data_IF_806299630465
#
_entry.id   IF_806299630465
#
_cell.length_a   1.000
_cell.length_b   1.000
_cell.length_c   1.000
_cell.angle_alpha   90.00
_cell.angle_beta   90.00
_cell.angle_gamma   90.00
#
_symmetry.space_group_name_H-M   'P 1'
#
loop_
_entity.id
_entity.type
_entity.pdbx_description
1 polymer ?
#
# COMPACT_ATOMS: atom_id res chain seq x y z
N UNK A 1 -2.75 10.21 -4.62
CA UNK A 1 -1.27 9.96 -4.86
C UNK A 1 -1.09 9.03 -6.06
N UNK A 2 0.24 9.27 -7.33
CA UNK A 2 0.65 9.25 -7.97
C UNK A 2 1.57 8.17 -8.23
N UNK A 3 1.49 6.69 -8.93
CA UNK A 3 2.34 5.95 -9.20
C UNK A 3 2.42 5.52 -10.03
N UNK A 4 3.33 5.68 -10.76
CA UNK A 4 4.29 6.05 -12.48
C UNK A 4 4.68 4.48 -12.38
N UNK A 5 4.23 3.40 -13.52
CA UNK A 5 4.97 2.56 -13.73
C UNK A 5 5.71 2.90 -15.32
N UNK A 6 7.15 1.58 -15.36
CA UNK A 6 7.46 2.35 -16.54
C UNK A 6 7.75 0.70 -16.87
N UNK A 7 6.91 0.25 -17.81
CA UNK A 7 6.83 -1.33 -18.35
C UNK A 7 6.49 -1.26 -19.67
N UNK A 8 6.97 -1.94 -20.67
CA UNK A 8 6.70 -1.93 -22.25
C UNK A 8 5.60 -2.44 -22.70
N UNK A 9 4.76 -3.50 -21.88
CA UNK A 9 3.36 -4.11 -22.32
C UNK A 9 2.55 -3.30 -21.46
N UNK A 10 1.33 -3.32 -21.48
CA UNK A 10 0.22 -2.93 -20.48
C UNK A 10 -0.52 -3.43 -19.52
N UNK A 11 -0.30 -5.06 -19.70
CA UNK A 11 -1.49 -6.18 -19.43
C UNK A 11 -1.07 -5.68 -17.41
N UNK A 12 0.20 -5.85 -17.00
CA UNK A 12 0.29 -5.78 -15.46
C UNK A 12 -0.32 -4.33 -15.16
N UNK A 13 0.29 -3.30 -15.73
CA UNK A 13 -0.61 -1.91 -15.85
C UNK A 13 -2.56 -1.68 -15.41
N UNK A 14 -3.03 -2.65 -16.33
CA UNK A 14 -4.34 -2.50 -16.37
C UNK A 14 -4.96 -3.96 -15.05
N UNK A 15 -4.16 -4.58 -14.96
CA UNK A 15 -4.66 -5.39 -13.57
C UNK A 15 -3.95 -4.83 -12.22
N UNK A 16 -3.10 -3.67 -12.28
CA UNK A 16 -2.94 -3.32 -11.00
C UNK A 16 -3.24 -2.11 -10.65
N UNK A 17 -3.98 -1.13 -12.09
CA UNK A 17 -4.84 0.07 -11.80
C UNK A 17 -5.92 -0.23 -10.98
N UNK A 18 -6.85 -1.34 -10.65
CA UNK A 18 -8.35 -1.52 -9.92
C UNK A 18 -7.75 -1.37 -8.52
N UNK A 19 -6.53 -2.12 -8.35
CA UNK A 19 -6.29 -2.43 -6.80
C UNK A 19 -5.64 -1.26 -6.43
N UNK A 20 -4.88 -0.50 -7.01
CA UNK A 20 -4.25 1.01 -6.93
C UNK A 20 -5.50 1.97 -6.80
N UNK A 21 -6.34 2.02 -7.21
CA UNK A 21 -7.45 3.24 -7.23
C UNK A 21 -8.31 2.61 -6.19
N UNK A 22 -8.50 1.28 -6.25
CA UNK A 22 -8.91 0.95 -4.50
C UNK A 22 -8.40 1.58 -3.24
N UNK A 23 -7.00 1.67 -3.17
CA UNK A 23 -5.88 2.34 -2.75
C UNK A 23 -5.97 4.29 -2.50
N UNK A 24 -6.73 4.54 -3.43
CA UNK A 24 -6.26 6.19 -3.92
C UNK A 24 -5.16 6.44 -4.84
N UNK A 25 -4.87 5.80 -4.71
CA UNK A 25 -3.26 5.62 -5.71
C UNK A 25 -3.96 5.55 -7.24
N UNK A 26 -2.94 6.76 -8.12
CA UNK A 26 -3.42 6.93 -9.49
C UNK A 26 -2.54 6.25 -10.38
N UNK A 27 -2.36 4.83 -11.00
CA UNK A 27 -1.37 4.65 -11.65
C UNK A 27 -1.39 4.95 -13.11
N UNK A 28 -0.07 5.47 -13.44
CA UNK A 28 0.22 6.29 -14.86
C UNK A 28 1.26 5.39 -15.49
N UNK A 29 0.95 4.72 -16.54
CA UNK A 29 2.01 4.21 -17.15
C UNK A 29 2.35 4.07 -18.17
N UNK A 30 3.79 4.57 -18.38
CA UNK A 30 4.75 4.60 -19.71
C UNK A 30 5.32 3.04 -19.94
N UNK A 31 5.51 3.03 -21.56
CA UNK A 31 5.98 2.19 -22.17
C UNK A 31 7.37 2.58 -22.64
N UNK A 32 7.83 3.39 -22.57
CA UNK A 32 9.12 4.29 -22.75
C UNK A 32 9.45 4.89 -21.56
N UNK A 33 10.67 4.52 -21.12
CA UNK A 33 11.62 5.15 -20.32
C UNK A 33 11.95 6.86 -19.98
N UNK A 34 11.65 7.31 -21.94
CA UNK A 34 12.38 8.40 -22.26
C UNK A 34 11.11 9.21 -21.74
N UNK A 35 9.95 8.78 -22.38
CA UNK A 35 8.95 9.70 -21.72
C UNK A 35 8.42 9.50 -20.71
N UNK A 36 8.66 8.66 -19.98
CA UNK A 36 8.59 8.34 -18.42
C UNK A 36 9.43 10.06 -17.69
N UNK A 37 10.76 9.95 -18.25
CA UNK A 37 11.89 10.45 -17.50
C UNK A 37 11.20 12.26 -17.81
N UNK A 38 10.66 12.13 -19.37
CA UNK A 38 10.07 13.95 -19.56
C UNK A 38 9.04 14.21 -18.65
N UNK A 39 8.35 12.66 -18.48
CA UNK A 39 6.79 13.42 -17.73
C UNK A 39 7.07 13.60 -16.32
N UNK A 40 8.44 13.35 -15.30
CA UNK A 40 8.75 12.87 -14.59
C UNK A 40 8.10 14.09 -13.57
N UNK A 41 8.98 15.76 -14.28
CA UNK A 41 8.12 16.91 -12.93
C UNK A 41 6.76 16.99 -12.91
N UNK A 42 6.14 16.51 -14.38
CA UNK A 42 4.70 16.98 -15.23
C UNK A 42 3.93 15.86 -13.63
N UNK A 43 3.99 14.69 -13.81
CA UNK A 43 3.01 13.49 -13.15
C UNK A 43 3.47 13.54 -11.52
N UNK A 44 5.22 14.21 -11.45
CA UNK A 44 5.30 14.24 -10.03
C UNK A 44 5.34 13.04 -9.16
N UNK A 45 5.49 11.58 -9.45
CA UNK A 45 5.05 10.18 -9.00
C UNK A 45 5.64 10.27 -7.33
N UNK A 46 4.45 9.42 -6.33
CA UNK A 46 5.31 9.09 -5.31
C UNK A 46 6.11 8.25 -5.19
N UNK A 47 6.07 7.15 -6.31
CA UNK A 47 6.00 6.05 -6.67
C UNK A 47 6.68 5.77 -7.85
N UNK A 48 8.08 5.68 -7.77
CA UNK A 48 8.33 4.85 -9.81
C UNK A 48 8.94 3.48 -9.51
N UNK A 49 8.41 2.64 -9.93
CA UNK A 49 7.96 1.10 -10.49
C UNK A 49 8.16 0.99 -11.56
N UNK A 50 9.48 0.26 -11.54
CA UNK A 50 9.84 0.38 -12.78
C UNK A 50 10.77 -0.90 -12.99
N UNK A 51 10.32 -1.86 -14.65
CA UNK A 51 10.60 -2.67 -15.24
C UNK A 51 12.46 -3.12 -15.29
N UNK A 52 12.89 -3.94 -14.75
CA UNK A 52 14.46 -4.15 -15.55
C UNK A 52 14.58 -5.03 -16.24
N UNK A 53 14.04 -6.23 -16.48
CA UNK A 53 13.68 -6.96 -17.60
C UNK A 53 13.35 -6.29 -19.00
N UNK A 54 12.71 -5.28 -18.81
CA UNK A 54 12.38 -4.81 -20.41
C UNK A 54 13.24 -3.22 -20.42
N UNK A 55 13.37 -3.24 -19.77
CA UNK A 55 14.79 -1.71 -19.62
C UNK A 55 15.86 -1.80 -18.87
N UNK A 56 16.66 -2.88 -18.80
CA UNK A 56 17.78 -2.85 -17.77
C UNK A 56 19.09 -2.15 -18.02
N UNK A 57 18.85 -1.39 -18.99
CA UNK A 57 19.99 0.27 -19.24
C UNK A 57 19.38 1.46 -18.55
N UNK A 58 18.58 1.61 -18.93
CA UNK A 58 17.55 2.91 -18.52
C UNK A 58 17.39 3.39 -17.00
N UNK A 59 17.20 2.42 -15.50
CA UNK A 59 16.59 2.50 -14.72
C UNK A 59 17.45 3.20 -13.56
N UNK A 60 18.97 3.18 -14.44
CA UNK A 60 20.10 3.24 -13.64
C UNK A 60 20.05 5.62 -13.87
N UNK A 61 19.58 5.88 -15.47
CA UNK A 61 19.39 6.69 -15.70
C UNK A 61 18.38 7.78 -14.60
N UNK A 62 17.16 7.03 -15.11
CA UNK A 62 15.73 7.73 -14.36
C UNK A 62 15.57 7.50 -12.58
N UNK A 63 16.75 6.74 -11.99
CA UNK A 63 17.27 6.80 -10.35
C UNK A 63 18.02 8.12 -9.66
N UNK A 64 19.18 8.09 -10.82
CA UNK A 64 20.50 8.92 -10.71
C UNK A 64 19.50 10.42 -10.81
N UNK A 65 18.71 10.71 -12.16
CA UNK A 65 17.68 12.07 -11.77
C UNK A 65 17.18 11.92 -11.06
N UNK A 66 16.35 11.52 -9.97
CA UNK A 66 15.35 11.38 -8.97
C UNK A 66 15.96 11.70 -7.73
N UNK A 67 17.37 11.15 -7.27
CA UNK A 67 18.25 11.27 -6.68
C UNK A 67 18.81 12.68 -6.27
N UNK A 68 19.42 12.90 -7.54
CA UNK A 68 19.61 14.52 -7.31
C UNK A 68 18.62 15.53 -6.71
N UNK A 69 17.68 15.01 -7.31
CA UNK A 69 16.44 16.11 -6.93
C UNK A 69 15.48 15.64 -5.49
N UNK A 70 15.59 14.69 -5.25
CA UNK A 70 15.02 13.87 -4.16
C UNK A 70 15.26 12.87 -3.57
N UNK A 71 15.07 12.67 -1.41
CA UNK A 71 15.74 12.29 -1.30
C UNK A 71 15.00 10.82 -1.09
N UNK A 72 15.59 9.16 -0.70
CA UNK A 72 15.36 8.40 -0.77
C UNK A 72 13.87 7.97 -0.19
N UNK A 73 13.23 9.03 0.91
CA UNK A 73 12.08 8.75 1.71
C UNK A 73 10.70 9.63 1.21
N UNK A 74 11.07 10.37 0.25
CA UNK A 74 10.50 11.08 -0.39
C UNK A 74 9.48 10.44 -1.56
N UNK A 75 10.97 10.33 -2.71
CA UNK A 75 10.49 9.44 -3.90
C UNK A 75 10.79 7.94 -3.71
N UNK A 76 9.94 6.96 -3.83
CA UNK A 76 10.25 5.89 -3.70
C UNK A 76 10.59 5.04 -5.04
N UNK A 77 11.67 4.59 -4.73
CA UNK A 77 11.88 4.03 -6.77
C UNK A 77 12.46 2.44 -6.27
N UNK A 78 10.94 1.79 -7.08
CA UNK A 78 11.02 0.25 -6.79
C UNK A 78 11.43 -0.46 -8.25
N UNK A 79 12.56 -0.77 -8.20
CA UNK A 79 12.67 -2.05 -9.26
C UNK A 79 11.93 -3.52 -9.22
N UNK A 80 11.57 -3.90 -10.28
CA UNK A 80 10.72 -5.40 -10.40
C UNK A 80 11.41 -5.92 -11.77
N UNK A 81 10.94 -7.23 -11.67
CA UNK A 81 11.15 -8.52 -12.89
C UNK A 81 10.63 -9.40 -12.47
N UNK A 82 10.40 -10.34 -14.00
CA UNK A 82 10.22 -11.80 -13.72
C UNK A 82 11.50 -12.98 -13.77
N UNK A 83 12.61 -11.81 -13.48
CA UNK A 83 13.45 -12.61 -13.03
C UNK A 83 14.25 -12.14 -11.59
N UNK A 84 15.08 -12.98 -11.37
CA UNK A 84 15.98 -12.41 -9.96
C UNK A 84 17.36 -11.69 -10.87
N UNK A 85 17.52 -10.20 -10.31
CA UNK A 85 19.30 -9.56 -10.60
C UNK A 85 19.47 -10.44 -10.00
N UNK A 86 20.98 -10.13 -11.13
CA UNK A 86 22.13 -10.78 -10.93
C UNK A 86 22.81 -9.76 -9.59
N UNK A 87 23.99 -10.28 -8.97
CA UNK A 87 24.21 -9.85 -7.60
C UNK A 87 24.83 -8.81 -7.92
N UNK A 88 25.51 -7.99 -9.09
CA UNK A 88 26.21 -6.61 -9.38
C UNK A 88 24.87 -6.27 -9.39
N UNK A 89 24.11 -6.39 -10.68
CA UNK A 89 23.10 -5.50 -10.54
C UNK A 89 21.61 -5.42 -9.45
N UNK A 90 21.96 -6.25 -8.56
CA UNK A 90 21.29 -5.85 -7.19
C UNK A 90 22.41 -4.71 -6.43
N UNK A 91 23.62 -4.69 -6.33
CA UNK A 91 24.38 -4.13 -5.78
C UNK A 91 24.48 -2.21 -6.18
N UNK A 92 24.81 -2.22 -7.26
CA UNK A 92 24.32 -1.11 -8.39
C UNK A 92 22.68 -0.66 -7.63
N UNK A 93 22.37 -1.57 -7.54
CA UNK A 93 20.69 -0.64 -7.31
C UNK A 93 20.40 -0.16 -5.83
N UNK A 94 20.92 -0.65 -4.83
CA UNK A 94 21.17 -0.61 -3.16
C UNK A 94 22.19 0.88 -3.05
N UNK A 95 23.38 0.80 -3.85
CA UNK A 95 24.24 2.15 -4.19
C UNK A 95 23.56 2.61 -4.87
N UNK A 96 22.86 3.10 -5.69
CA UNK A 96 21.88 4.18 -6.45
C UNK A 96 20.64 4.42 -5.90
N UNK A 97 20.57 3.58 -4.53
CA UNK A 97 19.57 4.04 -3.84
C UNK A 97 18.04 3.72 -4.14
N UNK A 98 17.77 2.70 -4.78
CA UNK A 98 16.57 1.80 -4.65
C UNK A 98 15.69 1.22 -3.44
N UNK A 99 14.80 1.78 -2.86
CA UNK A 99 13.92 1.42 -2.37
C UNK A 99 13.86 0.31 -2.14
N UNK A 100 13.75 -0.83 -3.38
CA UNK A 100 13.08 -2.13 -3.03
C UNK A 100 13.57 -3.03 -4.41
N UNK A 101 14.03 -3.97 -4.16
CA UNK A 101 14.40 -4.87 -5.66
C UNK A 101 13.32 -6.46 -5.72
N UNK A 102 12.55 -6.66 -6.61
CA UNK A 102 11.81 -7.55 -6.30
C UNK A 102 11.43 -8.15 -7.77
N UNK A 103 11.07 -9.98 -7.08
CA UNK A 103 10.73 -10.29 -7.97
C UNK A 103 9.10 -10.80 -8.57
N UNK A 104 8.92 -11.00 -9.55
CA UNK A 104 7.35 -10.81 -9.85
C UNK A 104 6.92 -12.04 -10.90
N UNK A 105 6.01 -12.89 -10.46
CA UNK A 105 5.59 -13.71 -11.34
C UNK A 105 4.71 -13.60 -12.17
N UNK A 106 4.42 -12.58 -12.68
CA UNK A 106 3.31 -12.42 -13.44
C UNK A 106 1.86 -11.83 -12.28
N UNK A 107 1.70 -12.22 -10.77
CA UNK A 107 0.85 -11.81 -9.89
C UNK A 107 0.79 -10.87 -9.25
N UNK A 108 -0.34 -9.77 -10.13
CA UNK A 108 -0.57 -8.61 -9.92
C UNK A 108 -0.85 -8.17 -8.21
N UNK A 109 -1.78 -9.06 -7.75
CA UNK A 109 -1.98 -8.77 -6.49
C UNK A 109 -1.12 -8.93 -5.52
N UNK A 110 -0.11 -9.83 -5.38
CA UNK A 110 0.76 -10.38 -4.94
C UNK A 110 2.17 -9.22 -5.00
N UNK A 111 2.28 -8.58 -6.10
CA UNK A 111 3.03 -7.57 -6.51
C UNK A 111 2.45 -6.25 -5.86
N UNK A 112 1.44 -5.78 -5.89
CA UNK A 112 0.82 -4.65 -5.41
C UNK A 112 1.13 -4.94 -3.87
N UNK A 113 0.62 -6.16 -2.68
CA UNK A 113 0.97 -6.11 -1.47
C UNK A 113 2.39 -5.86 -1.27
N UNK A 114 3.23 -6.48 -2.04
CA UNK A 114 4.81 -5.84 -1.62
C UNK A 114 5.35 -4.55 -1.98
N UNK A 115 4.56 -3.48 -3.10
CA UNK A 115 5.04 -2.36 -2.92
C UNK A 115 4.11 -1.69 -1.90
N UNK A 116 2.74 -1.65 -1.24
CA UNK A 116 2.09 -1.48 -0.35
C UNK A 116 3.16 -1.59 1.10
N UNK A 117 3.58 -2.98 1.10
CA UNK A 117 5.02 -2.86 2.27
C UNK A 117 6.29 -2.21 2.26
N UNK A 118 6.31 -2.07 1.22
CA UNK A 118 7.25 -0.90 0.76
C UNK A 118 7.59 0.31 1.94
N UNK A 119 6.18 0.61 0.82
CA UNK A 119 5.63 2.11 0.97
C UNK A 119 5.34 2.62 2.25
N UNK A 120 4.64 1.43 3.02
CA UNK A 120 4.50 1.34 4.40
C UNK A 120 5.81 1.72 5.52
N UNK A 121 6.89 1.55 4.95
CA UNK A 121 8.32 1.15 5.44
C UNK A 121 8.93 3.36 5.17
N UNK A 122 8.22 3.52 3.85
CA UNK A 122 8.90 4.60 4.01
C UNK A 122 8.22 6.10 4.48
N UNK A 123 6.59 5.88 4.22
CA UNK A 123 5.65 6.78 4.59
C UNK A 123 5.67 6.82 6.24
N UNK A 124 6.50 5.97 6.87
CA UNK A 124 5.84 6.19 8.45
C UNK A 124 7.92 7.61 8.84
N UNK A 125 8.22 7.81 7.55
CA UNK A 125 9.54 8.19 7.96
C UNK A 125 9.91 10.16 7.83
N UNK A 126 8.60 10.40 6.82
CA UNK A 126 8.32 12.16 7.26
C UNK A 126 7.57 12.55 6.75
N UNK A 127 6.58 13.03 7.32
CA UNK A 127 5.51 13.83 7.19
C UNK A 127 5.75 15.07 8.26
N UNK A 128 6.00 16.25 7.14
CA UNK A 128 5.90 17.68 7.89
C UNK A 128 4.69 17.84 8.54
N UNK A 129 5.06 18.08 10.18
CA UNK A 129 3.91 18.18 10.61
C UNK A 129 2.72 19.54 10.72
N UNK A 130 2.94 20.38 9.49
CA UNK A 130 2.36 21.41 8.86
C UNK A 130 1.31 21.38 7.87
N UNK A 131 0.99 19.92 8.04
CA UNK A 131 -0.51 19.87 6.58
C UNK A 131 -1.95 19.86 7.64
N UNK A 132 -2.98 20.90 8.06
CA UNK A 132 -3.55 20.02 8.71
C UNK A 132 -4.35 19.00 7.83
N UNK A 133 -4.72 17.90 9.35
CA UNK A 133 -4.82 16.49 9.17
C UNK A 133 -3.97 15.87 8.28
N UNK A 134 -3.31 15.73 9.23
CA UNK A 134 -2.17 14.39 7.86
C UNK A 134 -3.10 12.85 8.06
N UNK A 135 -3.06 12.71 7.05
CA UNK A 135 -3.72 11.35 6.33
C UNK A 135 -2.72 10.47 5.86
N UNK A 136 -2.34 9.47 6.05
CA UNK A 136 -1.58 9.17 5.41
C UNK A 136 -2.08 8.53 3.72
N UNK A 137 -1.14 8.68 2.70
CA UNK A 137 -1.52 7.73 1.70
C UNK A 137 -1.92 6.67 1.63
N UNK A 138 -3.02 6.29 1.72
CA UNK A 138 -3.51 4.88 1.68
C UNK A 138 -3.81 4.59 2.64
N UNK A 139 -3.98 4.88 4.25
CA UNK A 139 -4.25 4.58 5.17
C UNK A 139 -6.16 4.64 5.18
N UNK A 140 -6.66 3.28 5.34
CA UNK A 140 -7.82 3.05 5.64
C UNK A 140 -8.30 4.11 6.99
N UNK A 141 -8.96 4.79 7.48
CA UNK A 141 -9.11 5.18 8.89
C UNK A 141 -10.37 4.29 9.48
N UNK A 142 -9.63 3.66 10.58
CA UNK A 142 -10.35 2.63 11.51
C UNK A 142 -10.59 3.20 12.84
N UNK A 143 -11.65 2.93 13.06
CA UNK A 143 -12.02 3.49 14.79
C UNK A 143 -13.01 2.10 15.46
N UNK A 144 -12.22 1.97 16.59
CA UNK A 144 -13.27 1.28 17.50
C UNK A 144 -13.11 1.42 19.00
N UNK A 145 -13.86 0.84 19.30
CA UNK A 145 -13.97 1.02 20.89
C UNK A 145 -12.78 0.11 21.62
N UNK A 146 -12.47 0.92 22.49
CA UNK A 146 -11.28 -0.45 23.60
C UNK A 146 -12.12 -2.09 24.02
N UNK A 147 -12.06 -2.80 24.12
CA UNK A 147 -13.04 -3.90 24.60
C UNK A 147 -12.73 -3.53 26.12
N UNK A 148 -11.95 -3.46 26.87
CA UNK A 148 -11.77 -3.01 28.90
C UNK A 148 -11.92 -1.37 28.85
N UNK A 149 -11.17 -0.94 27.98
CA UNK A 149 -11.32 0.62 28.69
C UNK A 149 -12.27 1.43 27.62
N UNK A 150 -13.04 1.16 27.13
CA UNK A 150 -14.47 1.81 26.30
C UNK A 150 -14.36 3.16 25.76
N UNK A 151 -13.02 3.44 25.67
CA UNK A 151 -13.19 4.60 25.02
C UNK A 151 -12.45 4.47 23.61
N UNK A 152 -13.09 5.31 22.54
CA UNK A 152 -12.45 5.38 21.25
C UNK A 152 -10.87 5.01 21.12
N UNK A 153 -10.88 4.11 20.06
CA UNK A 153 -9.17 4.01 19.63
C UNK A 153 -9.64 4.19 18.01
N UNK A 154 -8.59 5.49 17.59
CA UNK A 154 -8.15 5.52 16.21
C UNK A 154 -7.23 4.90 15.95
N UNK A 155 -6.96 4.78 14.44
CA UNK A 155 -6.14 4.12 13.83
C UNK A 155 -6.14 4.07 12.33
N UNK A 156 -5.00 3.23 11.32
CA UNK A 156 -5.02 3.57 10.19
C UNK A 156 -4.96 2.16 9.95
N UNK A 157 -5.84 1.43 9.05
CA UNK A 157 -5.28 0.06 8.36
C UNK A 157 -4.48 0.47 7.02
N UNK A 158 -2.87 -0.42 7.98
CA UNK A 158 -1.71 -0.06 7.13
C UNK A 158 -2.34 -1.08 5.96
N UNK A 159 -2.67 -2.36 6.17
CA UNK A 159 -2.51 -3.60 5.13
C UNK A 159 -4.37 -4.43 5.36
N UNK A 160 -4.91 -4.11 4.36
CA UNK A 160 -6.28 -4.80 3.99
C UNK A 160 -6.34 -5.38 3.33
N UNK A 161 -6.63 -6.89 3.59
CA UNK A 161 -7.19 -8.00 2.64
C UNK A 161 -8.69 -8.76 2.88
N UNK A 162 -8.97 -9.82 2.60
CA UNK A 162 -10.01 -10.52 2.35
C UNK A 162 -10.83 -10.62 4.09
N UNK A 163 -10.08 -11.18 4.80
CA UNK A 163 -10.21 -11.23 6.78
C UNK A 163 -8.95 -11.05 7.09
N UNK A 164 -7.98 -11.12 6.84
CA UNK A 164 -6.55 -9.73 7.49
C UNK A 164 -6.51 -8.63 7.41
N UNK A 165 -6.42 -7.35 8.27
CA UNK A 165 -5.93 -6.11 7.83
C UNK A 165 -4.90 -6.08 9.46
N UNK A 166 -3.67 -5.02 8.99
CA UNK A 166 -3.19 -4.49 10.22
C UNK A 166 -3.38 -3.10 9.92
N UNK A 167 -3.48 -2.73 11.49
CA UNK A 167 -3.59 -1.54 12.10
C UNK A 167 -2.66 -0.86 12.56
N UNK A 168 -2.27 0.09 12.45
CA UNK A 168 -1.55 1.16 13.27
C UNK A 168 -2.28 1.85 14.28
N UNK A 169 -2.78 2.32 15.12
CA UNK A 169 -3.06 3.01 15.99
C UNK A 169 -2.27 4.22 16.13
N UNK A 170 -3.09 5.46 16.42
CA UNK A 170 -2.46 6.78 16.65
C UNK A 170 -1.57 6.92 17.62
N UNK A 171 -2.10 6.46 18.91
CA UNK A 171 -1.39 6.36 19.97
C UNK A 171 -1.52 4.74 20.31
N UNK A 172 -0.51 3.99 20.57
CA UNK A 172 0.20 2.82 20.44
C UNK A 172 0.46 2.40 22.00
N UNK A 173 0.34 3.30 22.94
CA UNK A 173 0.26 3.07 23.92
C UNK A 173 -1.47 2.57 24.56
N UNK A 174 -2.23 3.35 23.41
CA UNK A 174 -4.55 2.81 23.64
C UNK A 174 -4.31 1.23 23.67
N UNK A 175 -3.40 0.95 22.86
CA UNK A 175 -3.59 -0.58 22.85
C UNK A 175 -2.45 -1.71 22.80
N UNK A 176 -1.73 -1.20 24.09
CA UNK A 176 -1.12 -1.60 24.75
C UNK A 176 -0.70 -3.33 24.87
N UNK A 177 -2.07 -3.22 25.77
CA UNK A 177 -2.58 -3.95 26.82
C UNK A 177 -3.77 -5.06 25.73
N UNK A 178 -4.00 -4.74 24.63
CA UNK A 178 -4.62 -5.51 23.75
C UNK A 178 -3.94 -7.29 23.62
N UNK A 179 -4.27 -8.36 24.12
CA UNK A 179 -3.60 -9.86 23.91
C UNK A 179 -4.14 -10.24 22.41
N UNK A 180 -3.45 -11.03 21.70
CA UNK A 180 -3.55 -11.97 21.21
C UNK A 180 -5.48 -12.74 21.49
N UNK A 181 -6.44 -12.99 20.51
CA UNK A 181 -7.88 -13.54 20.71
C UNK A 181 -8.95 -12.54 21.21
N UNK A 182 -8.50 -11.24 21.65
CA UNK A 182 -9.27 -10.52 21.83
C UNK A 182 -9.97 -9.40 20.52
N UNK A 183 -11.41 -9.33 20.81
CA UNK A 183 -12.48 -8.94 19.89
C UNK A 183 -12.32 -7.48 20.37
N UNK A 184 -12.80 -7.37 18.89
CA UNK A 184 -12.46 -5.32 19.03
C UNK A 184 -14.16 -5.37 18.11
N UNK A 185 -15.04 -5.04 18.66
CA UNK A 185 -16.78 -5.20 18.13
C UNK A 185 -16.87 -3.67 18.06
N UNK A 186 -17.92 -3.40 16.80
CA UNK A 186 -18.24 -2.15 16.11
C UNK A 186 -17.11 -1.17 15.86
N UNK A 187 -16.41 -2.21 14.86
CA UNK A 187 -15.15 -1.08 13.98
C UNK A 187 -15.77 -0.52 13.09
N UNK A 188 -16.28 0.76 12.65
CA UNK A 188 -15.85 1.44 11.66
C UNK A 188 -14.76 2.16 10.84
N UNK A 189 -15.16 1.26 9.13
CA UNK A 189 -14.06 1.33 8.50
C UNK A 189 -14.06 2.51 7.52
N UNK A 190 -13.85 3.84 6.89
CA UNK A 190 -13.65 4.95 6.48
C UNK A 190 -13.07 4.16 4.89
N UNK A 191 -14.03 3.57 3.85
CA UNK A 191 -13.82 3.66 2.39
C UNK A 191 -14.04 5.18 1.47
N UNK A 192 -13.33 5.25 1.29
CA UNK A 192 -13.64 6.57 -0.16
C UNK A 192 -14.72 7.57 0.70
N UNK A 193 -15.62 7.34 0.16
CA UNK A 193 -17.19 8.02 0.52
C UNK A 193 -17.87 7.51 1.64
N UNK A 194 -17.89 5.98 1.57
CA UNK A 194 -19.15 5.10 2.99
C UNK A 194 -17.83 4.47 3.81
N UNK A 195 -18.66 4.18 4.47
CA UNK A 195 -18.28 3.54 5.99
C UNK A 195 -19.03 2.19 6.39
N UNK A 196 -18.04 1.38 6.04
CA UNK A 196 -18.41 0.47 7.06
C UNK A 196 -17.89 -0.85 8.34
N UNK A 197 -19.15 -1.12 8.24
CA UNK A 197 -19.03 -1.98 10.17
C UNK A 197 -18.24 -2.87 9.80
N UNK A 198 -16.48 -3.46 10.73
CA UNK A 198 -16.22 -4.74 10.85
C UNK A 198 -15.98 -5.13 12.27
N UNK A 199 -16.31 -6.20 12.29
CA UNK A 199 -15.63 -6.49 13.70
C UNK A 199 -14.49 -7.27 13.50
N UNK A 200 -13.52 -7.12 14.36
CA UNK A 200 -12.10 -7.71 14.34
C UNK A 200 -11.60 -8.69 15.76
N UNK A 201 -10.70 -9.53 15.02
CA UNK A 201 -10.03 -10.43 16.58
C UNK A 201 -8.41 -10.08 16.64
N UNK A 202 -7.93 -9.53 17.34
CA UNK A 202 -6.55 -9.23 17.54
C UNK A 202 -6.00 -10.95 17.30
N UNK A 203 -5.45 -10.94 16.09
CA UNK A 203 -4.21 -11.80 16.27
C UNK A 203 -2.78 -11.98 16.78
N UNK A 204 -2.08 -10.47 16.76
CA UNK A 204 -1.01 -10.26 17.46
C UNK A 204 -1.05 -8.44 17.39
N UNK A 205 0.34 -8.46 18.61
CA UNK A 205 -0.11 -6.73 18.81
C UNK A 205 1.74 -6.65 19.07
N UNK A 206 2.30 -6.18 18.24
CA UNK A 206 3.74 -5.66 18.45
C UNK A 206 4.12 -4.46 18.38
N UNK A 207 2.95 -3.33 18.63
CA UNK A 207 2.81 -1.81 18.54
C UNK A 207 2.42 -1.75 16.88
N UNK A 208 1.92 -2.73 16.09
CA UNK A 208 0.78 -2.81 15.44
C UNK A 208 0.34 -3.72 15.57
N UNK A 209 -1.07 -3.76 15.24
CA UNK A 209 -2.27 -4.62 15.60
C UNK A 209 -2.60 -5.55 14.52
N UNK A 210 -2.37 -6.69 14.12
CA UNK A 210 -2.75 -7.99 13.37
C UNK A 210 -4.37 -8.02 13.69
N UNK A 211 -5.05 -7.87 12.67
CA UNK A 211 -6.69 -8.30 12.95
C UNK A 211 -6.83 -9.24 11.92
N UNK A 212 -7.55 -10.44 12.74
CA UNK A 212 -8.59 -11.21 11.19
C UNK A 212 -10.03 -10.06 11.69
N UNK A 213 -10.35 -9.71 10.39
CA UNK A 213 -11.15 -8.68 10.22
C UNK A 213 -12.77 -9.61 9.84
N UNK A 214 -13.90 -8.91 10.22
CA UNK A 214 -15.36 -9.83 9.79
C UNK A 214 -16.32 -8.62 10.02
N UNK A 215 -16.74 -8.88 8.03
CA UNK A 215 -18.28 -7.45 7.99
C UNK A 215 -19.10 -8.09 9.49
N UNK A 216 -19.86 -6.78 9.97
CA UNK A 216 -20.54 -6.97 10.67
C UNK A 216 -21.58 -7.62 10.18
N UNK A 217 -22.42 -7.39 8.86
CA UNK A 217 -23.63 -7.99 8.01
C UNK A 217 -23.01 -8.05 6.77
N UNK A 218 -24.10 -8.42 5.79
CA UNK A 218 -24.09 -8.84 4.65
C UNK A 218 -24.01 -7.78 3.80
N UNK A 219 -24.42 -6.43 4.06
CA UNK A 219 -24.50 -5.38 3.17
C UNK A 219 -23.00 -4.52 3.07
N UNK A 220 -22.64 -4.56 4.29
CA UNK A 220 -21.14 -4.65 4.61
C UNK A 220 -20.00 -5.50 4.11
N UNK A 221 -20.27 -6.91 4.52
CA UNK A 221 -19.85 -7.38 3.30
C UNK A 221 -19.40 -7.16 2.03
N UNK A 222 -20.74 -7.18 1.45
CA UNK A 222 -21.11 -6.69 0.02
C UNK A 222 -20.16 -5.83 -0.59
N UNK A 223 -20.62 -4.56 -0.06
CA UNK A 223 -20.03 -3.63 -0.18
C UNK A 223 -18.19 -3.52 0.08
N UNK A 224 -17.26 -3.61 1.30
CA UNK A 224 -16.26 -4.39 1.67
C UNK A 224 -15.76 -5.04 0.64
N UNK A 225 -16.32 -6.03 -0.05
CA UNK A 225 -15.53 -6.78 -1.10
C UNK A 225 -15.47 -6.44 -2.50
N UNK A 226 -17.11 -5.62 -2.66
CA UNK A 226 -17.09 -5.00 -4.10
C UNK A 226 -15.83 -3.95 -4.21
N UNK A 227 -15.46 -3.15 -3.24
CA UNK A 227 -14.60 -1.71 -3.06
C UNK A 227 -13.01 -2.40 -3.01
N UNK A 228 -12.60 -3.69 -2.23
CA UNK A 228 -11.45 -4.40 -2.34
C UNK A 228 -11.27 -4.82 -3.71
N UNK A 229 -12.25 -5.09 -4.81
CA UNK A 229 -12.47 -5.82 -5.80
C UNK A 229 -12.10 -7.26 -5.82
N UNK A 230 -12.88 -8.01 -4.97
CA UNK A 230 -13.20 -9.41 -4.42
C UNK A 230 -14.25 -9.38 -5.27
N UNK A 231 -14.59 -10.97 -5.86
CA UNK A 231 -16.09 -11.69 -6.01
C UNK A 231 -16.89 -11.13 -4.72
N UNK A 232 -18.43 -10.30 -5.01
CA UNK A 232 -19.15 -10.75 -4.42
C UNK A 232 -19.66 -12.28 -3.71
N UNK A 233 -20.20 -12.48 -2.42
CA UNK A 233 -20.93 -13.43 -2.12
C UNK A 233 -21.93 -13.60 -2.65
N UNK A 234 -22.46 -14.62 -3.40
CA UNK A 234 -23.74 -15.15 -3.96
C UNK A 234 -24.94 -15.56 -2.61
N UNK A 235 -25.44 -15.13 -2.38
CA UNK A 235 -26.52 -15.84 -1.47
C UNK A 235 -27.54 -16.63 -2.46
N UNK A 236 -26.68 -17.66 -1.67
CA UNK A 236 -27.52 -19.32 -2.04
C UNK A 236 -28.23 -19.27 -1.04
N UNK A 237 -29.79 -19.62 -1.61
CA UNK A 237 -31.25 -19.38 -1.20
C UNK A 237 -31.31 -20.79 -0.81
#
# INVERSE_FOLDING_TARGET
>A
MILMLVKEDAVLARELAPIFNSWGIDLVHYRQPLKALDNLAETNPTIVLYDWVDFPRHWKIMIKYIREEFPKDEKIFLLFGTAQPPLEEANKALYLGVNGLFYHDGDAQKLAIKIREVFLRYGSLNIPENSPSGTPPSAFPFVFRHPRRKHLVTGSLLILEENLATLKPDFGHETADLAAGEDLLQGSLRLKKAIVSLDATVLQNNGQLRLEIRPSNLEDANLFRKMLGFKTLEVNS
#
